data_IF_870277841579
#
_entry.id   IF_870277841579
#
_cell.length_a   1.000
_cell.length_b   1.000
_cell.length_c   1.000
_cell.angle_alpha   90.00
_cell.angle_beta   90.00
_cell.angle_gamma   90.00
#
_symmetry.space_group_name_H-M   'P 1'
#
loop_
_entity.id
_entity.type
_entity.pdbx_description
1 polymer ?
#
# COMPACT_ATOMS: atom_id res chain seq x y z
N UNK A 1 -14.03 -16.85 5.65
CA UNK A 1 -12.45 -16.47 6.01
C UNK A 1 -13.49 -15.33 7.23
N UNK A 2 -12.13 -15.77 8.04
CA UNK A 2 -12.23 -15.28 9.52
C UNK A 2 -12.88 -15.66 10.60
N UNK A 3 -13.82 -17.50 10.37
CA UNK A 3 -14.46 -18.20 10.83
C UNK A 3 -14.14 -19.21 11.04
N UNK A 4 -13.31 -20.25 10.83
CA UNK A 4 -12.10 -21.44 10.61
C UNK A 4 -11.36 -21.33 11.80
N UNK A 5 -10.40 -22.20 11.67
CA UNK A 5 -9.27 -22.06 13.00
C UNK A 5 -9.66 -21.91 14.33
N UNK A 6 -10.92 -22.59 14.65
CA UNK A 6 -10.95 -22.61 16.24
C UNK A 6 -9.94 -22.52 17.07
N UNK A 7 -9.32 -23.92 16.81
CA UNK A 7 -8.35 -24.66 17.70
C UNK A 7 -7.38 -24.01 17.93
N UNK A 8 -6.49 -23.58 16.49
CA UNK A 8 -5.46 -22.67 16.47
C UNK A 8 -5.76 -21.03 17.34
N UNK A 9 -7.06 -20.39 17.39
CA UNK A 9 -7.10 -19.26 17.87
C UNK A 9 -7.81 -19.27 19.41
N UNK A 10 -8.26 -20.44 19.43
CA UNK A 10 -7.81 -20.99 21.46
C UNK A 10 -7.27 -21.11 22.37
N UNK A 11 -5.99 -21.72 21.38
CA UNK A 11 -4.85 -21.62 21.87
C UNK A 11 -4.01 -19.99 21.95
N UNK A 12 -4.02 -19.23 20.76
CA UNK A 12 -3.97 -18.17 20.91
C UNK A 12 -4.25 -17.11 22.16
N UNK A 13 -5.53 -17.22 22.07
CA UNK A 13 -6.45 -16.50 23.44
C UNK A 13 -6.12 -17.30 24.77
N UNK A 14 -5.82 -18.44 24.56
CA UNK A 14 -5.21 -18.84 26.27
C UNK A 14 -3.72 -18.20 26.52
N UNK A 15 -3.41 -17.89 25.52
CA UNK A 15 -1.80 -17.39 25.65
C UNK A 15 -2.15 -15.66 25.97
N UNK A 16 -2.82 -15.08 25.20
CA UNK A 16 -3.13 -13.56 25.43
C UNK A 16 -3.60 -13.59 26.80
N UNK A 17 -4.36 -14.62 27.51
CA UNK A 17 -4.64 -14.61 28.63
C UNK A 17 -3.71 -14.77 29.77
N UNK A 18 -2.63 -15.82 29.09
CA UNK A 18 -1.07 -15.50 30.27
C UNK A 18 -0.08 -13.94 30.07
N UNK A 19 -0.12 -13.81 28.95
CA UNK A 19 0.54 -12.51 28.41
C UNK A 19 -0.01 -11.16 29.40
N UNK A 20 -1.63 -11.29 29.62
CA UNK A 20 -2.37 -9.65 29.98
C UNK A 20 -1.69 -8.80 29.27
N UNK A 21 -1.80 -8.73 27.67
CA UNK A 21 -1.52 -7.29 26.88
C UNK A 21 -2.03 -6.60 27.32
N UNK A 22 -1.46 -4.98 27.44
CA UNK A 22 -1.94 -3.73 27.53
C UNK A 22 -3.15 -3.00 26.43
N UNK A 23 -2.95 -3.56 25.39
CA UNK A 23 -2.82 -3.40 24.04
C UNK A 23 -3.06 -4.53 22.94
N UNK A 24 -3.82 -4.66 22.08
CA UNK A 24 -3.71 -5.85 20.85
C UNK A 24 -3.99 -4.65 19.58
N UNK A 25 -2.69 -4.88 18.49
CA UNK A 25 -3.13 -4.42 17.46
C UNK A 25 -3.32 -5.63 16.87
N UNK A 26 -4.75 -5.32 15.75
CA UNK A 26 -4.69 -6.07 14.45
C UNK A 26 -4.29 -5.77 13.11
N UNK A 27 -3.44 -6.38 12.80
CA UNK A 27 -3.26 -6.73 11.01
C UNK A 27 -3.32 -7.66 10.37
N UNK A 28 -4.24 -7.22 8.79
CA UNK A 28 -3.98 -8.57 7.99
C UNK A 28 -4.13 -9.83 8.60
N UNK A 29 -6.32 -10.04 8.81
CA UNK A 29 -6.59 -11.03 9.38
C UNK A 29 -7.04 -12.03 8.57
N UNK A 30 -7.01 -11.86 7.09
CA UNK A 30 -7.89 -12.71 6.08
C UNK A 30 -6.85 -13.96 6.54
N UNK A 31 -7.07 -14.89 5.18
CA UNK A 31 -6.41 -15.86 5.07
C UNK A 31 -6.49 -17.11 6.09
N UNK A 32 -7.47 -16.99 7.08
CA UNK A 32 -8.09 -18.44 7.62
C UNK A 32 -7.39 -18.83 8.52
N UNK A 33 -6.35 -18.21 9.12
CA UNK A 33 -5.44 -18.56 10.56
C UNK A 33 -6.11 -18.11 11.66
N UNK A 34 -7.37 -17.23 11.42
CA UNK A 34 -7.98 -17.18 12.94
C UNK A 34 -9.17 -17.21 13.00
N UNK A 35 -10.13 -16.85 13.91
CA UNK A 35 -11.42 -17.43 14.36
C UNK A 35 -11.69 -15.98 15.03
N UNK A 36 -12.59 -15.03 13.80
CA UNK A 36 -12.71 -13.33 14.36
C UNK A 36 -13.72 -13.87 15.54
N UNK A 37 -14.81 -14.44 15.53
CA UNK A 37 -15.75 -14.31 16.90
C UNK A 37 -15.17 -15.00 18.12
N UNK A 38 -14.07 -16.02 17.98
CA UNK A 38 -13.53 -16.10 19.21
C UNK A 38 -12.06 -14.82 19.66
N UNK A 39 -11.34 -14.34 18.87
CA UNK A 39 -11.15 -13.42 19.17
C UNK A 39 -10.89 -11.68 19.44
N UNK A 40 -12.25 -11.38 18.80
CA UNK A 40 -12.78 -9.83 18.83
C UNK A 40 -13.49 -10.25 20.16
N UNK A 41 -14.12 -11.15 20.27
CA UNK A 41 -15.36 -11.70 21.65
C UNK A 41 -14.88 -11.76 22.74
N UNK A 42 -12.99 -12.55 22.61
CA UNK A 42 -11.97 -12.09 23.65
C UNK A 42 -11.94 -11.16 24.05
N UNK A 43 -11.44 -10.31 23.34
CA UNK A 43 -11.04 -8.85 23.10
C UNK A 43 -12.17 -7.77 24.11
N UNK A 44 -13.54 -8.32 23.45
CA UNK A 44 -14.41 -6.95 23.60
C UNK A 44 -14.75 -7.71 25.14
N UNK A 45 -14.97 -8.53 25.60
CA UNK A 45 -15.37 -8.97 27.32
C UNK A 45 -14.48 -8.75 27.78
N UNK A 46 -13.20 -8.44 27.62
CA UNK A 46 -12.12 -8.32 28.69
C UNK A 46 -11.42 -6.79 28.44
N UNK A 47 -12.18 -5.94 27.72
CA UNK A 47 -11.98 -4.49 27.78
C UNK A 47 -10.55 -4.20 27.16
N UNK A 48 -9.82 -5.26 26.07
CA UNK A 48 -8.38 -4.80 25.66
C UNK A 48 -8.53 -4.11 24.85
N UNK A 49 -7.87 -2.83 25.27
CA UNK A 49 -7.43 -1.93 23.93
C UNK A 49 -7.34 -2.51 22.86
N UNK A 50 -7.78 -1.98 21.62
CA UNK A 50 -7.13 -2.46 20.60
C UNK A 50 -7.87 -1.59 19.52
N UNK A 51 -6.17 -1.84 18.33
CA UNK A 51 -6.36 -1.33 17.81
C UNK A 51 -6.11 -2.09 16.01
N UNK A 52 -6.71 -1.32 15.31
CA UNK A 52 -6.92 -2.00 14.04
C UNK A 52 -6.32 -1.42 13.03
N UNK A 53 -5.25 -1.96 12.02
CA UNK A 53 -4.47 -1.05 11.46
C UNK A 53 -5.25 -1.88 9.84
N UNK A 54 -5.12 -0.70 8.81
CA UNK A 54 -5.73 -1.25 7.80
C UNK A 54 -4.75 -0.74 6.49
N UNK A 55 -3.97 -1.73 6.12
CA UNK A 55 -3.42 -2.34 5.09
C UNK A 55 -4.32 -2.52 3.78
N UNK A 56 -5.43 -2.90 4.06
CA UNK A 56 -6.32 -3.04 3.15
C UNK A 56 -7.83 -2.88 3.22
N UNK A 57 -8.48 -3.37 2.63
CA UNK A 57 -10.05 -3.04 2.53
C UNK A 57 -10.68 -4.05 3.37
N UNK A 58 -10.23 -5.27 3.66
CA UNK A 58 -10.69 -6.49 4.08
C UNK A 58 -11.23 -6.40 5.62
N UNK A 59 -10.92 -5.46 6.03
CA UNK A 59 -11.51 -5.26 7.80
C UNK A 59 -13.12 -4.69 7.37
N UNK A 60 -13.01 -3.97 6.71
CA UNK A 60 -14.57 -3.21 6.61
C UNK A 60 -15.45 -3.42 5.53
N UNK A 61 -14.77 -4.55 4.28
CA UNK A 61 -15.37 -5.09 3.22
C UNK A 61 -16.01 -6.40 4.05
N UNK A 62 -17.23 -6.73 3.55
CA UNK A 62 -17.41 -8.53 3.60
C UNK A 62 -16.52 -9.43 3.41
N UNK A 63 -15.67 -8.92 2.12
CA UNK A 63 -14.82 -10.17 1.56
C UNK A 63 -13.38 -9.61 0.75
N UNK A 64 -13.44 -8.90 0.16
CA UNK A 64 -12.25 -8.40 -0.50
C UNK A 64 -11.03 -7.27 0.06
N UNK A 65 -10.12 -7.89 -0.26
CA UNK A 65 -8.90 -6.68 0.56
C UNK A 65 -9.14 -5.23 -0.61
N UNK A 66 -9.32 -5.36 -2.04
CA UNK A 66 -9.64 -3.88 -2.66
C UNK A 66 -10.80 -4.14 -3.61
N UNK A 67 -11.64 -2.83 -3.68
CA UNK A 67 -12.82 -3.01 -4.12
C UNK A 67 -12.73 -2.07 -5.40
N UNK A 68 -11.86 -1.19 -5.35
CA UNK A 68 -11.79 0.17 -6.27
C UNK A 68 -11.64 -0.08 -7.65
N UNK A 69 -10.91 -0.87 -8.05
CA UNK A 69 -10.68 -1.65 -9.53
C UNK A 69 -12.38 -1.60 -10.10
N UNK A 70 -13.35 -2.37 -9.29
CA UNK A 70 -14.23 -2.55 -9.35
C UNK A 70 -15.50 -1.52 -9.43
N UNK A 71 -15.27 -0.46 -8.47
CA UNK A 71 -16.52 0.35 -8.26
C UNK A 71 -17.47 -0.05 -7.44
N UNK A 72 -16.94 -1.14 -6.27
CA UNK A 72 -17.91 -1.82 -5.55
C UNK A 72 -17.82 -0.79 -4.21
N UNK A 73 -19.08 -0.50 -3.80
CA UNK A 73 -19.22 0.77 -3.21
C UNK A 73 -20.55 -0.04 -1.92
N UNK A 74 -20.40 -1.49 -2.31
CA UNK A 74 -21.62 -2.10 -1.31
C UNK A 74 -20.89 -1.98 0.21
N UNK A 75 -20.04 -1.92 0.82
CA UNK A 75 -19.51 -2.06 1.75
C UNK A 75 -20.05 -0.75 2.80
N UNK A 76 -19.92 0.36 1.92
CA UNK A 76 -20.31 1.46 2.82
C UNK A 76 -21.81 1.95 3.33
N UNK A 77 -22.75 0.46 3.51
CA UNK A 77 -24.10 0.03 3.70
C UNK A 77 -24.35 -1.26 4.20
N UNK A 78 -24.12 -2.51 3.09
CA UNK A 78 -24.18 -3.77 3.64
C UNK A 78 -23.55 -4.54 1.98
N UNK A 79 -22.29 -5.44 2.37
CA UNK A 79 -21.70 -6.49 1.68
C UNK A 79 -23.18 -7.35 1.11
N UNK A 80 -23.46 -7.38 -0.39
CA UNK A 80 -23.79 -8.54 -0.73
C UNK A 80 -23.74 -8.51 -2.01
N UNK A 81 -24.32 -10.45 -2.64
CA UNK A 81 -24.07 -10.59 -4.08
C UNK A 81 -22.66 -10.10 -4.68
N UNK A 82 -21.64 -10.37 -4.08
CA UNK A 82 -20.52 -10.00 -4.35
C UNK A 82 -19.96 -10.39 -5.73
N UNK A 83 -19.78 -9.63 -6.10
CA UNK A 83 -19.05 -10.09 -7.40
C UNK A 83 -17.37 -10.40 -7.79
N UNK A 84 -16.65 -9.79 -6.55
CA UNK A 84 -15.66 -10.28 -6.70
C UNK A 84 -15.11 -11.66 -5.85
N UNK A 85 -16.69 -12.21 -5.47
CA UNK A 85 -16.04 -13.56 -5.00
C UNK A 85 -15.20 -14.74 -5.21
N UNK A 86 -14.87 -14.97 -6.68
CA UNK A 86 -13.94 -15.86 -7.21
C UNK A 86 -12.50 -14.84 -8.04
N UNK A 87 -12.64 -13.46 -7.34
CA UNK A 87 -10.98 -12.79 -8.10
C UNK A 87 -10.28 -12.11 -6.88
N UNK A 88 -11.19 -11.77 -5.67
CA UNK A 88 -10.21 -11.81 -4.49
C UNK A 88 -10.25 -12.41 -3.14
N UNK A 89 -9.78 -13.16 -2.57
CA UNK A 89 -10.03 -13.95 -1.15
C UNK A 89 -11.00 -14.93 -1.67
N UNK A 90 -10.81 -16.30 -2.81
CA UNK A 90 -11.84 -16.19 -3.53
C UNK A 90 -13.13 -17.76 -2.37
N UNK A 91 -13.57 -17.27 -2.75
CA UNK A 91 -14.84 -18.38 -1.96
C UNK A 91 -15.53 -19.65 -2.98
N UNK A 92 -15.24 -20.45 -3.18
CA UNK A 92 -15.16 -22.07 -3.94
C UNK A 92 -17.11 -21.42 -4.05
N UNK A 93 -17.67 -22.11 -3.04
CA UNK A 93 -18.93 -22.55 -3.60
C UNK A 93 -20.14 -21.64 -3.28
N UNK A 94 -19.96 -20.68 -2.09
CA UNK A 94 -21.25 -19.75 -2.02
C UNK A 94 -20.75 -18.35 -1.17
N UNK A 95 -21.61 -17.26 -1.74
CA UNK A 95 -21.68 -16.46 -1.40
C UNK A 95 -21.90 -15.83 0.09
N UNK A 96 -20.68 -15.78 1.02
CA UNK A 96 -20.63 -15.17 1.88
C UNK A 96 -21.13 -13.76 2.43
N UNK A 97 -20.49 -13.27 2.00
CA UNK A 97 -20.08 -11.73 1.67
C UNK A 97 -20.97 -10.76 2.94
N UNK A 98 -22.22 -11.37 2.11
CA UNK A 98 -23.31 -10.75 3.51
C UNK A 98 -23.02 -11.06 5.26
N UNK A 99 -23.30 -12.10 5.55
CA UNK A 99 -22.95 -13.28 6.70
C UNK A 99 -21.70 -12.65 7.41
N UNK A 100 -20.56 -12.50 6.78
CA UNK A 100 -19.10 -11.64 7.13
C UNK A 100 -18.75 -10.80 7.20
N UNK A 101 -19.73 -9.42 6.43
CA UNK A 101 -19.62 -8.24 6.59
C UNK A 101 -20.37 -7.83 8.04
N UNK A 102 -21.93 -8.51 8.59
CA UNK A 102 -22.55 -8.45 9.35
C UNK A 102 -22.03 -9.01 11.10
N UNK A 103 -21.11 -10.26 10.90
CA UNK A 103 -20.72 -10.70 11.60
C UNK A 103 -19.71 -9.78 12.10
N UNK A 104 -18.68 -8.76 10.63
CA UNK A 104 -17.63 -8.10 11.28
C UNK A 104 -17.81 -6.91 11.93
N UNK A 105 -19.08 -5.91 11.63
CA UNK A 105 -19.66 -5.16 12.25
C UNK A 105 -20.32 -5.71 13.51
N UNK A 106 -20.37 -6.61 14.18
CA UNK A 106 -20.99 -7.14 15.14
C UNK A 106 -20.26 -7.26 16.36
N UNK A 107 -19.15 -7.44 15.97
CA UNK A 107 -17.63 -8.11 16.52
C UNK A 107 -16.97 -6.88 16.68
N UNK A 108 -16.73 -6.23 15.92
CA UNK A 108 -16.13 -4.72 15.95
C UNK A 108 -16.73 -3.92 16.53
N UNK A 109 -18.11 -3.71 16.10
CA UNK A 109 -19.19 -2.64 17.25
C UNK A 109 -18.89 -2.80 19.03
N UNK A 110 -19.11 -4.40 18.99
CA UNK A 110 -18.26 -4.64 20.42
C UNK A 110 -17.79 -4.19 21.04
N UNK A 111 -16.08 -4.19 20.66
CA UNK A 111 -14.80 -3.67 21.40
C UNK A 111 -14.98 -1.87 21.54
N UNK A 112 -15.36 -1.97 22.94
CA UNK A 112 -15.47 -0.56 23.91
C UNK A 112 -14.10 0.34 23.19
N UNK A 113 -12.75 -0.38 23.86
CA UNK A 113 -11.98 0.49 23.74
C UNK A 113 -11.01 0.43 21.98
N UNK A 114 -11.83 0.84 21.04
CA UNK A 114 -11.56 0.54 19.34
C UNK A 114 -10.93 1.42 18.76
N UNK A 115 -9.30 1.58 18.03
CA UNK A 115 -8.74 2.76 17.65
C UNK A 115 -8.49 1.46 16.29
N UNK A 116 -9.10 2.99 15.37
CA UNK A 116 -9.00 2.38 13.83
C UNK A 116 -7.29 3.08 13.01
N UNK A 117 -6.06 2.68 12.60
CA UNK A 117 -5.48 3.32 11.70
C UNK A 117 -4.92 3.18 10.30
N UNK A 118 -5.25 3.78 9.51
CA UNK A 118 -4.74 3.92 8.24
C UNK A 118 -3.43 3.96 8.13
N UNK A 119 -3.23 3.18 7.11
CA UNK A 119 -1.82 3.30 6.41
C UNK A 119 -1.66 4.79 5.59
N UNK A 120 -2.49 5.49 4.86
CA UNK A 120 -2.83 6.46 4.23
C UNK A 120 -3.93 7.32 4.74
N UNK A 121 -4.02 8.36 4.36
CA UNK A 121 -5.16 9.19 4.55
C UNK A 121 -6.24 8.75 3.93
N UNK A 122 -6.21 8.45 2.66
CA UNK A 122 -7.25 7.62 2.01
C UNK A 122 -7.97 6.30 2.67
N UNK A 123 -7.46 5.59 2.58
CA UNK A 123 -7.64 4.50 3.72
C UNK A 123 -8.43 4.46 5.51
N UNK A 124 -7.58 5.76 5.83
CA UNK A 124 -8.56 5.83 7.07
C UNK A 124 -9.67 6.74 6.90
N UNK A 125 -10.39 7.32 5.86
CA UNK A 125 -10.95 7.70 5.32
C UNK A 125 -12.10 6.96 5.20
N UNK A 126 -12.01 5.98 4.26
CA UNK A 126 -12.38 4.55 4.19
C UNK A 126 -13.12 4.19 5.08
N UNK A 127 -12.21 3.85 5.89
CA UNK A 127 -12.36 3.06 7.44
C UNK A 127 -13.35 4.05 8.42
N UNK A 128 -13.21 5.16 8.15
CA UNK A 128 -14.14 5.88 8.89
C UNK A 128 -15.62 6.19 8.15
N UNK A 129 -15.99 6.04 6.91
CA UNK A 129 -17.13 5.76 6.50
C UNK A 129 -17.66 4.19 6.16
N UNK A 130 -17.16 3.57 6.64
CA UNK A 130 -17.45 2.38 7.19
C UNK A 130 -18.13 1.87 8.36
N UNK A 131 -19.30 1.40 8.35
CA UNK A 131 -20.31 0.78 9.52
C UNK A 131 -19.82 -0.24 10.45
N UNK A 132 -19.01 -0.90 10.03
CA UNK A 132 -18.52 -1.67 10.65
C UNK A 132 -17.49 -1.45 11.97
N UNK A 133 -16.96 -0.10 11.58
CA UNK A 133 -16.07 0.79 12.42
C UNK A 133 -17.19 1.87 13.34
N UNK A 134 -18.26 1.89 13.49
CA UNK A 134 -18.90 3.10 13.82
C UNK A 134 -19.40 3.51 14.92
N UNK A 135 -18.31 2.38 15.78
CA UNK A 135 -18.11 3.07 17.59
C UNK A 135 -16.48 2.78 17.64
N UNK A 136 -15.76 2.77 16.77
CA UNK A 136 -14.72 3.15 16.94
C UNK A 136 -13.96 4.71 17.64
N UNK A 137 -13.21 4.88 18.77
CA UNK A 137 -12.99 5.76 19.19
C UNK A 137 -12.44 6.70 18.63
N UNK A 138 -11.50 6.47 17.86
CA UNK A 138 -10.48 6.82 17.27
C UNK A 138 -10.08 6.23 15.98
N UNK A 139 -9.54 7.20 14.90
CA UNK A 139 -9.59 7.18 13.22
C UNK A 139 -7.92 8.26 13.29
N UNK A 140 -7.18 7.41 13.17
CA UNK A 140 -5.44 8.49 12.68
C UNK A 140 -5.30 8.10 11.42
N UNK A 141 -4.33 8.57 10.96
CA UNK A 141 -3.18 7.98 10.07
C UNK A 141 -1.84 8.29 10.18
N UNK A 142 -1.72 6.84 10.60
CA UNK A 142 0.06 6.56 10.64
C UNK A 142 0.10 5.93 9.21
N UNK A 143 1.27 6.14 8.70
CA UNK A 143 2.07 6.00 7.37
C UNK A 143 2.83 4.75 7.88
N UNK A 144 2.78 3.58 6.96
CA UNK A 144 3.85 2.96 6.94
C UNK A 144 5.04 3.17 6.83
N UNK A 145 6.00 3.04 7.81
CA UNK A 145 7.69 3.13 7.46
C UNK A 145 8.25 2.21 7.01
N UNK A 146 9.29 2.84 6.09
CA UNK A 146 10.09 1.84 5.40
C UNK A 146 11.51 2.10 6.14
N UNK A 147 12.62 0.85 5.99
CA UNK A 147 14.02 1.10 6.97
C UNK A 147 14.47 2.01 5.92
N UNK A 148 15.49 3.20 6.33
CA UNK A 148 15.69 4.10 5.46
C UNK A 148 17.73 4.02 5.52
N UNK A 149 17.58 2.93 6.21
CA UNK A 149 19.09 2.43 6.25
C UNK A 149 19.45 1.74 5.03
N UNK A 150 18.98 1.35 4.52
CA UNK A 150 19.64 0.95 2.83
C UNK A 150 18.84 1.95 2.09
N UNK A 151 18.16 2.48 1.82
CA UNK A 151 17.39 3.56 0.94
C UNK A 151 17.78 4.85 1.17
N UNK A 152 18.69 5.01 -0.08
CA UNK A 152 19.26 6.44 0.35
C UNK A 152 19.97 6.66 -1.04
N UNK A 153 19.94 7.86 -1.55
CA UNK A 153 20.81 8.25 -3.04
C UNK A 153 22.59 7.10 -3.28
N UNK A 154 22.44 6.71 -4.53
CA UNK A 154 23.92 5.99 -4.24
C UNK A 154 24.42 6.39 -5.56
N UNK A 155 25.69 6.32 -6.13
CA UNK A 155 26.48 6.18 -7.10
C UNK A 155 25.99 4.71 -8.08
N UNK A 156 25.42 5.54 -9.33
CA UNK A 156 24.89 4.36 -9.73
C UNK A 156 25.72 4.70 -11.57
N UNK A 157 26.87 4.66 -11.63
CA UNK A 157 28.01 4.77 -12.69
C UNK A 157 28.40 3.25 -13.31
N UNK A 158 28.31 2.24 -12.21
CA UNK A 158 28.55 0.88 -12.65
C UNK A 158 27.08 0.33 -13.16
N UNK A 159 26.06 1.03 -12.96
CA UNK A 159 24.78 0.45 -13.21
C UNK A 159 24.42 0.78 -14.50
N UNK A 160 25.04 2.13 -14.65
CA UNK A 160 24.96 2.93 -16.00
C UNK A 160 25.24 2.03 -16.99
N UNK A 161 26.47 1.83 -16.85
CA UNK A 161 27.58 1.27 -17.75
C UNK A 161 26.73 -0.62 -17.90
N UNK A 162 27.04 -1.21 -17.21
CA UNK A 162 26.17 -2.85 -16.89
C UNK A 162 24.89 -2.68 -18.07
N UNK A 163 24.17 -1.71 -17.50
CA UNK A 163 22.52 -1.75 -18.77
C UNK A 163 22.92 -0.87 -20.13
N UNK A 164 23.97 -0.80 -20.26
CA UNK A 164 24.56 -0.20 -21.61
C UNK A 164 23.75 1.25 -21.98
N UNK A 165 23.42 2.20 -20.84
CA UNK A 165 23.30 3.45 -20.89
C UNK A 165 24.00 4.46 -21.08
N UNK A 166 23.90 5.69 -21.48
CA UNK A 166 24.53 6.89 -21.62
C UNK A 166 24.54 7.98 -20.52
N UNK A 167 25.55 8.45 -20.11
CA UNK A 167 24.61 10.07 -18.91
C UNK A 167 23.80 10.46 -19.48
N UNK A 168 23.21 10.58 -20.78
CA UNK A 168 22.76 11.55 -21.01
C UNK A 168 21.32 11.01 -21.20
N UNK A 169 21.06 9.69 -20.88
CA UNK A 169 19.74 8.83 -21.69
C UNK A 169 18.57 8.93 -19.77
N UNK A 170 17.70 9.19 -20.63
CA UNK A 170 16.35 9.66 -19.41
C UNK A 170 16.40 8.48 -18.57
N UNK A 171 15.72 7.86 -17.65
CA UNK A 171 15.37 6.30 -17.44
C UNK A 171 14.14 6.76 -16.83
N UNK A 172 13.16 6.15 -17.01
CA UNK A 172 11.82 5.86 -15.87
C UNK A 172 11.96 4.69 -15.32
N UNK A 173 11.59 4.13 -14.32
CA UNK A 173 11.61 2.97 -13.22
C UNK A 173 10.18 2.80 -12.76
N UNK A 174 9.57 1.57 -13.19
CA UNK A 174 9.04 0.74 -12.57
C UNK A 174 9.04 -0.13 -11.92
N UNK A 175 8.12 -0.61 -11.21
CA UNK A 175 8.66 -1.63 -10.12
C UNK A 175 7.51 -2.34 -9.41
N UNK A 176 7.33 -4.06 -9.87
CA UNK A 176 6.07 -4.55 -9.01
C UNK A 176 6.78 -5.62 -9.22
N UNK A 177 5.92 -6.93 -8.18
CA UNK A 177 6.63 -8.18 -8.22
C UNK A 177 6.01 -9.60 -9.80
N UNK A 178 4.49 -8.40 -10.22
CA UNK A 178 4.09 -8.87 -11.17
C UNK A 178 3.11 -7.99 -12.05
N UNK A 179 3.42 -7.83 -13.29
CA UNK A 179 2.71 -6.74 -13.89
C UNK A 179 1.62 -7.12 -15.06
N UNK A 180 0.58 -6.57 -14.37
CA UNK A 180 -0.44 -6.68 -15.15
C UNK A 180 -1.36 -5.24 -15.31
N UNK A 181 -3.07 -5.40 -15.74
CA UNK A 181 -3.46 -4.06 -15.95
C UNK A 181 -3.67 -3.10 -14.38
N UNK A 182 -4.02 -3.82 -13.18
CA UNK A 182 -3.89 -3.06 -11.91
C UNK A 182 -2.53 -2.68 -11.52
N UNK A 183 -1.70 -2.60 -12.27
CA UNK A 183 0.01 -1.81 -11.88
C UNK A 183 -0.06 -0.94 -13.06
N UNK A 184 -0.90 -0.79 -14.23
CA UNK A 184 -0.75 0.31 -15.23
C UNK A 184 0.45 0.11 -16.21
N UNK A 185 0.55 -1.89 -16.63
CA UNK A 185 1.66 -2.08 -17.53
C UNK A 185 1.38 -1.71 -18.64
N UNK A 186 -0.12 -1.55 -19.23
CA UNK A 186 -0.29 -0.68 -20.36
C UNK A 186 -0.08 0.55 -20.71
N UNK A 187 0.09 1.63 -20.11
CA UNK A 187 0.41 2.96 -19.66
C UNK A 187 2.23 2.48 -19.69
N UNK A 188 2.83 1.86 -19.61
CA UNK A 188 4.35 2.03 -19.47
C UNK A 188 4.55 1.61 -20.96
N UNK A 189 3.70 1.24 -21.87
CA UNK A 189 3.88 0.24 -23.21
C UNK A 189 3.65 1.42 -24.37
N UNK A 190 2.03 2.11 -23.70
CA UNK A 190 1.83 3.49 -24.71
C UNK A 190 2.99 4.71 -24.45
N UNK A 191 3.43 5.05 -22.85
CA UNK A 191 4.40 5.99 -22.60
C UNK A 191 5.78 5.69 -23.76
N UNK A 192 6.48 4.08 -23.94
CA UNK A 192 7.85 3.76 -24.43
C UNK A 192 7.11 3.91 -26.18
N UNK A 193 5.88 3.88 -26.92
CA UNK A 193 5.77 4.47 -27.86
C UNK A 193 5.86 5.51 -28.11
N UNK A 194 5.33 6.34 -27.26
CA UNK A 194 4.93 7.93 -27.96
C UNK A 194 6.17 9.02 -27.74
N UNK A 195 7.48 8.35 -26.19
CA UNK A 195 8.71 8.91 -26.26
C UNK A 195 9.68 7.47 -26.50
N UNK A 196 10.18 7.15 -27.53
CA UNK A 196 10.72 5.99 -27.59
C UNK A 196 12.57 6.64 -27.10
N UNK A 197 12.79 7.73 -27.09
CA UNK A 197 13.89 8.69 -26.53
C UNK A 197 13.92 8.29 -24.80
N UNK A 198 13.11 8.01 -24.28
CA UNK A 198 13.20 7.54 -22.73
C UNK A 198 13.53 6.15 -22.53
N UNK A 199 14.27 5.78 -21.95
CA UNK A 199 14.76 4.04 -21.08
C UNK A 199 13.62 4.11 -20.28
N UNK A 200 12.70 2.84 -20.60
CA UNK A 200 11.84 2.33 -19.72
C UNK A 200 12.33 0.87 -18.67
N UNK A 201 12.50 1.06 -17.54
CA UNK A 201 12.92 0.18 -16.29
C UNK A 201 12.07 -0.35 -15.97
N UNK A 202 11.34 -1.63 -16.47
CA UNK A 202 10.16 -2.48 -15.32
C UNK A 202 11.00 -3.81 -14.47
N UNK A 203 11.23 -3.67 -13.46
CA UNK A 203 11.76 -4.77 -12.19
C UNK A 203 10.19 -5.27 -12.21
N UNK A 204 10.58 -6.53 -12.50
CA UNK A 204 9.11 -8.00 -12.19
C UNK A 204 9.05 -8.81 -12.88
N UNK A 205 7.86 -9.77 -12.90
CA UNK A 205 7.42 -10.58 -14.00
C UNK A 205 6.58 -9.93 -14.94
N UNK A 206 6.73 -10.41 -15.67
CA UNK A 206 5.92 -9.19 -17.25
C UNK A 206 5.33 -10.68 -17.92
N UNK A 207 4.18 -10.64 -18.49
CA UNK A 207 3.68 -11.37 -19.07
C UNK A 207 3.93 -11.98 -20.28
N UNK A 208 4.56 -12.83 -21.18
CA UNK A 208 4.81 -13.65 -21.89
C UNK A 208 4.23 -12.30 -22.89
N UNK A 209 5.43 -11.15 -23.76
CA UNK A 209 4.97 -10.28 -24.46
C UNK A 209 6.02 -10.01 -25.43
N UNK A 210 5.56 -9.27 -26.30
CA UNK A 210 6.69 -8.58 -26.98
C UNK A 210 7.52 -6.79 -26.69
N UNK A 211 8.62 -6.95 -26.54
CA UNK A 211 9.14 -5.50 -25.44
C UNK A 211 9.13 -4.48 -26.66
N UNK A 212 8.85 -3.57 -26.54
CA UNK A 212 9.52 -2.41 -27.37
C UNK A 212 10.85 -2.06 -26.94
N UNK A 213 11.77 -1.39 -28.23
CA UNK A 213 13.16 -1.17 -28.24
C UNK A 213 13.81 -0.69 -27.18
N UNK A 214 13.14 0.62 -26.28
CA UNK A 214 13.37 1.27 -24.98
C UNK A 214 12.52 0.89 -23.60
N UNK A 215 12.18 -0.33 -23.76
CA UNK A 215 11.36 -1.64 -22.56
C UNK A 215 12.81 -2.32 -22.15
N UNK A 216 13.30 -1.74 -21.07
CA UNK A 216 14.11 -2.85 -20.48
C UNK A 216 13.63 -4.02 -19.27
N UNK A 217 13.25 -4.86 -19.44
CA UNK A 217 12.44 -6.03 -18.22
C UNK A 217 13.66 -6.71 -17.34
N UNK A 218 13.77 -6.24 -16.04
CA UNK A 218 14.07 -6.80 -15.19
C UNK A 218 14.13 -7.75 -14.06
N UNK A 219 14.24 -8.90 -13.82
CA UNK A 219 13.61 -9.99 -13.00
C UNK A 219 13.32 -9.78 -11.55
N UNK A 220 12.29 -9.87 -11.09
CA UNK A 220 12.12 -9.60 -9.56
C UNK A 220 13.57 -9.72 -8.77
N UNK A 221 13.90 -8.43 -7.95
CA UNK A 221 15.34 -8.60 -7.48
C UNK A 221 15.00 -9.22 -5.65
N UNK A 222 15.63 -9.79 -5.00
CA UNK A 222 15.70 -10.93 -3.84
C UNK A 222 16.16 -9.64 -3.06
N UNK A 223 17.73 -9.00 -3.53
CA UNK A 223 18.27 -8.11 -2.65
C UNK A 223 17.85 -6.76 -2.88
N UNK A 224 17.53 -5.96 -1.60
CA UNK A 224 17.43 -4.60 -1.39
C UNK A 224 18.69 -3.45 -1.77
N UNK A 225 19.76 -3.77 -1.72
CA UNK A 225 20.77 -3.50 -2.37
C UNK A 225 20.82 -2.90 -3.46
N UNK A 226 20.32 -4.19 -4.79
CA UNK A 226 20.18 -4.11 -5.75
C UNK A 226 19.09 -2.92 -6.05
N UNK A 227 17.92 -3.17 -5.67
CA UNK A 227 16.54 -2.35 -5.87
C UNK A 227 16.92 -0.62 -5.80
N UNK A 228 17.64 -0.59 -4.80
CA UNK A 228 18.21 0.63 -4.30
C UNK A 228 19.00 1.29 -5.60
N UNK A 229 19.77 0.39 -5.94
CA UNK A 229 20.52 1.34 -7.10
C UNK A 229 19.95 1.31 -8.47
N UNK A 230 18.84 0.66 -8.87
CA UNK A 230 17.98 1.23 -9.72
C UNK A 230 16.88 2.26 -9.20
N UNK A 231 16.27 2.23 -8.12
CA UNK A 231 16.22 3.59 -7.40
C UNK A 231 16.82 4.54 -7.62
N UNK A 232 18.43 4.88 -7.07
CA UNK A 232 19.37 5.69 -7.49
C UNK A 232 19.08 5.97 -8.84
N UNK A 233 19.27 4.99 -9.60
CA UNK A 233 19.71 5.08 -11.04
C UNK A 233 18.74 6.05 -11.87
N UNK A 234 17.36 5.72 -11.46
CA UNK A 234 16.26 6.29 -12.18
C UNK A 234 16.01 8.37 -12.26
N UNK A 235 15.87 8.84 -13.03
CA UNK A 235 15.04 9.94 -12.93
C UNK A 235 14.20 10.61 -12.50
N UNK A 236 12.79 9.16 -12.50
CA UNK A 236 11.54 9.13 -12.19
C UNK A 236 10.94 7.63 -12.27
N UNK A 237 10.46 7.91 -11.18
CA UNK A 237 9.45 6.66 -10.33
C UNK A 237 8.58 6.62 -11.44
N UNK A 238 7.69 5.64 -12.07
CA UNK A 238 6.28 5.56 -12.86
C UNK A 238 5.65 4.38 -11.64
N UNK A 239 4.39 5.46 -10.74
CA UNK A 239 3.14 3.90 -10.24
C UNK A 239 1.84 4.78 -10.53
N UNK A 240 1.70 3.65 -11.79
CA UNK A 240 0.14 3.90 -12.27
C UNK A 240 -0.78 2.48 -11.87
N UNK A 241 -0.37 2.15 -10.33
CA UNK A 241 -1.03 1.04 -10.12
C UNK A 241 -2.46 1.72 -9.96
N UNK A 242 -3.68 1.17 -9.63
CA UNK A 242 -5.16 1.29 -9.65
C UNK A 242 -5.57 1.45 -8.08
N UNK A 243 -4.92 0.74 -7.49
CA UNK A 243 -5.14 -0.12 -6.49
C UNK A 243 -3.63 0.44 -5.18
N UNK A 244 -3.77 1.39 -4.34
CA UNK A 244 -2.35 1.33 -3.31
C UNK A 244 -2.96 1.59 -1.88
N UNK A 245 -3.03 1.08 -1.24
CA UNK A 245 -3.18 1.08 0.19
C UNK A 245 -1.94 2.13 0.85
N UNK A 246 -0.52 2.56 0.35
CA UNK A 246 0.17 3.33 1.06
C UNK A 246 1.13 3.47 -0.24
N UNK A 247 1.82 2.66 -0.94
CA UNK A 247 2.55 2.99 -2.52
C UNK A 247 3.95 2.72 -1.39
N UNK A 248 4.37 1.55 -1.01
CA UNK A 248 5.79 1.39 -0.70
C UNK A 248 6.89 1.18 -1.45
N UNK A 249 6.35 0.86 -2.82
CA UNK A 249 7.29 0.95 -3.89
C UNK A 249 8.21 3.06 -4.04
N UNK A 250 6.80 3.77 -4.23
CA UNK A 250 6.65 5.15 -4.46
C UNK A 250 7.93 5.40 -3.45
N UNK A 251 7.48 5.19 -1.97
CA UNK A 251 8.02 5.74 -0.75
C UNK A 251 9.79 5.23 -0.98
N UNK A 252 10.24 4.05 -1.09
CA UNK A 252 11.48 3.67 -1.49
C UNK A 252 12.32 4.80 -2.00
N UNK A 253 11.85 5.21 -3.67
CA UNK A 253 12.10 5.77 -4.42
C UNK A 253 12.79 7.50 -4.15
N UNK A 254 11.60 8.09 -3.60
CA UNK A 254 11.55 8.70 -2.96
C UNK A 254 13.05 8.85 -1.62
N UNK A 255 12.95 8.08 -0.95
CA UNK A 255 13.87 7.77 -0.43
C UNK A 255 15.28 7.65 -1.22
N UNK A 256 15.06 7.26 -2.03
CA UNK A 256 16.52 7.14 -3.11
C UNK A 256 16.87 8.64 -3.74
N UNK A 257 16.04 9.67 -3.57
CA UNK A 257 16.02 11.09 -4.26
C UNK A 257 15.29 10.92 -5.65
N UNK A 258 14.40 9.85 -5.85
CA UNK A 258 13.76 9.72 -7.19
C UNK A 258 12.80 10.30 -7.18
N UNK A 259 11.72 11.62 -8.16
CA UNK A 259 10.79 11.98 -7.94
C UNK A 259 10.06 10.72 -8.79
N UNK A 260 8.35 11.35 -8.29
CA UNK A 260 7.51 10.32 -8.74
C UNK A 260 6.62 10.82 -9.98
N UNK A 261 6.11 10.19 -10.68
CA UNK A 261 4.83 10.41 -11.47
C UNK A 261 3.81 9.16 -11.30
N UNK A 262 2.48 9.63 -10.54
CA UNK A 262 1.87 8.53 -10.13
C UNK A 262 0.19 8.96 -10.73
N UNK A 263 -0.78 8.02 -10.37
CA UNK A 263 -1.94 7.92 -10.81
C UNK A 263 -2.71 9.21 -9.72
N UNK A 264 -4.03 9.62 -10.35
CA UNK A 264 -4.75 10.09 -9.29
C UNK A 264 -5.64 9.15 -8.66
N UNK A 265 -5.50 7.90 -7.58
CA UNK A 265 -5.94 7.38 -7.87
C UNK A 265 -5.71 6.53 -6.22
N UNK A 266 -6.86 6.05 -4.96
CA UNK A 266 -6.53 5.42 -3.74
C UNK A 266 -5.22 6.23 -3.28
N UNK A 267 -4.63 6.30 -2.47
CA UNK A 267 -2.82 6.58 -1.33
C UNK A 267 -2.18 7.38 -2.20
N UNK A 268 -1.75 6.92 -3.70
CA UNK A 268 -0.89 7.70 -4.57
C UNK A 268 -0.58 8.98 -4.87
N UNK A 269 -1.87 9.85 -4.62
CA UNK A 269 -1.85 11.25 -4.84
C UNK A 269 -0.83 12.04 -3.50
N UNK A 270 -1.16 11.04 -2.24
CA UNK A 270 -0.25 11.76 -0.75
C UNK A 270 1.28 11.67 -0.76
N UNK A 271 1.76 10.90 -2.17
CA UNK A 271 2.99 10.32 -1.94
C UNK A 271 3.85 11.50 -2.40
N UNK A 272 3.55 12.30 -3.67
CA UNK A 272 4.58 12.55 -4.59
C UNK A 272 4.99 14.59 -3.70
N UNK A 273 3.60 14.82 -3.58
CA UNK A 273 3.53 16.08 -2.61
C UNK A 273 4.32 17.42 -3.88
N UNK A 274 5.25 17.92 -3.66
CA UNK A 274 6.39 18.90 -4.64
C UNK A 274 7.34 17.92 -5.19
N UNK A 275 7.87 16.93 -4.94
CA UNK A 275 8.53 15.39 -5.44
C UNK A 275 8.20 15.13 -6.53
N UNK A 276 6.95 15.49 -7.60
CA UNK A 276 6.44 14.83 -8.45
C UNK A 276 5.42 15.26 -9.23
N UNK A 277 4.23 14.43 -9.97
CA UNK A 277 3.16 14.68 -10.50
C UNK A 277 1.96 13.79 -9.97
N UNK A 278 0.89 14.08 -9.81
CA UNK A 278 -0.40 13.92 -10.02
C UNK A 278 -0.86 13.58 -11.15
N UNK A 279 -0.95 12.49 -11.61
CA UNK A 279 -1.97 12.81 -13.31
C UNK A 279 -3.10 11.45 -12.81
N UNK A 280 -4.00 12.47 -13.99
CA UNK A 280 -5.53 11.96 -14.19
C UNK A 280 -5.19 10.18 -15.01
N UNK A 281 -6.01 9.39 -14.70
CA UNK A 281 -5.85 8.09 -14.88
C UNK A 281 -5.47 8.03 -16.55
N UNK A 282 -4.57 7.04 -16.62
CA UNK A 282 -4.46 6.89 -18.21
C UNK A 282 -4.71 7.98 -19.54
N UNK A 283 -4.56 9.54 -18.72
CA UNK A 283 -3.30 10.72 -19.34
C UNK A 283 -2.50 10.43 -19.68
N UNK A 284 -2.03 9.59 -20.68
CA UNK A 284 -0.36 9.51 -21.23
C UNK A 284 0.05 11.28 -21.55
N UNK A 285 -1.01 11.93 -22.51
CA UNK A 285 -0.23 13.49 -22.40
C UNK A 285 -0.16 14.37 -21.17
N UNK A 286 -0.73 13.98 -19.98
CA UNK A 286 -0.19 14.71 -18.91
C UNK A 286 1.05 13.73 -18.39
N UNK A 287 1.30 12.43 -18.24
CA UNK A 287 2.09 12.07 -18.43
C UNK A 287 3.29 12.21 -18.94
N UNK A 288 3.64 12.21 -20.37
CA UNK A 288 4.72 13.17 -21.06
C UNK A 288 4.76 14.63 -20.91
N UNK A 289 4.07 15.29 -20.30
CA UNK A 289 4.22 16.61 -19.64
C UNK A 289 4.97 17.15 -18.56
N UNK A 290 4.70 15.79 -17.53
CA UNK A 290 5.31 15.49 -16.42
C UNK A 290 6.75 15.03 -16.95
N UNK A 291 6.92 13.89 -17.26
CA UNK A 291 8.40 14.01 -17.67
C UNK A 291 9.10 14.67 -18.49
N UNK A 292 8.56 15.55 -19.32
CA UNK A 292 9.33 16.80 -19.72
C UNK A 292 9.64 17.54 -18.85
N UNK A 293 8.89 18.00 -17.89
CA UNK A 293 8.96 19.38 -17.00
C UNK A 293 10.20 18.53 -15.98
N UNK A 294 10.16 16.99 -15.62
CA UNK A 294 11.35 16.44 -14.65
C UNK A 294 12.57 16.44 -15.77
N UNK A 295 12.71 16.50 -16.89
CA UNK A 295 13.63 15.75 -17.63
C UNK A 295 14.38 17.70 -17.73
N UNK A 296 13.64 18.60 -17.88
CA UNK A 296 14.25 20.14 -17.87
C UNK A 296 14.64 20.44 -16.76
N UNK A 297 13.88 20.47 -15.45
CA UNK A 297 14.61 20.56 -14.38
C UNK A 297 16.00 19.61 -14.04
N UNK A 298 16.15 18.29 -14.57
CA UNK A 298 16.63 17.26 -13.88
C UNK A 298 16.55 16.69 -12.33
N UNK A 299 17.12 15.68 -12.34
CA UNK A 299 17.21 14.66 -11.02
C UNK A 299 17.18 15.60 -9.84
N UNK A 300 18.55 15.94 -10.13
CA UNK A 300 18.95 17.12 -8.72
C UNK A 300 18.25 17.92 -8.39
N UNK A 301 17.65 18.38 -8.92
CA UNK A 301 16.72 19.21 -8.56
C UNK A 301 15.71 19.21 -7.58
N UNK A 302 15.28 17.63 -7.86
CA UNK A 302 14.17 16.98 -6.94
C UNK A 302 14.93 15.76 -5.57
N UNK A 303 16.04 15.77 -6.02
CA UNK A 303 17.01 14.52 -5.42
C UNK A 303 16.69 15.17 -3.67
N UNK A 304 17.30 16.11 -3.10
CA UNK A 304 17.10 16.54 -1.88
C UNK A 304 15.46 16.50 -1.03
N UNK A 305 14.69 17.38 -1.61
CA UNK A 305 13.16 17.37 -1.18
C UNK A 305 12.37 15.89 -1.16
N UNK A 306 12.89 15.39 -2.31
CA UNK A 306 12.12 13.11 -2.67
C UNK A 306 13.31 12.87 -0.55
N UNK A 307 14.64 13.30 -0.56
CA UNK A 307 14.99 12.57 0.55
C UNK A 307 14.17 13.15 1.97
N UNK A 308 14.49 14.29 2.18
CA UNK A 308 13.80 15.38 3.41
C UNK A 308 12.04 14.28 3.34
N UNK A 309 11.00 14.33 2.36
CA UNK A 309 9.72 14.11 2.11
C UNK A 309 10.01 12.68 2.58
N UNK A 310 10.43 11.54 2.15
CA UNK A 310 10.68 10.32 2.78
C UNK A 310 10.89 10.04 4.05
N UNK A 311 12.02 11.45 4.35
CA UNK A 311 12.48 10.96 5.93
C UNK A 311 11.20 11.58 7.00
N UNK A 312 10.55 12.84 6.54
CA UNK A 312 9.50 13.48 7.27
C UNK A 312 7.96 12.33 7.35
N UNK A 313 7.80 11.48 6.42
CA UNK A 313 6.78 10.94 6.21
C UNK A 313 7.20 9.69 6.46
N UNK A 314 8.10 8.86 6.40
CA UNK A 314 8.29 7.21 6.32
C UNK A 314 9.46 6.79 7.50
N UNK A 315 10.01 7.94 8.20
CA UNK A 315 11.01 7.28 9.04
C UNK A 315 10.58 6.61 10.14
N UNK A 316 10.58 5.71 10.98
CA UNK A 316 10.15 4.11 11.33
C UNK A 316 9.52 5.16 12.71
N UNK A 317 11.03 5.65 13.74
CA UNK A 317 10.75 6.19 14.74
C UNK A 317 9.81 7.05 15.13
N UNK A 318 9.37 7.76 14.33
CA UNK A 318 7.96 8.92 14.30
C UNK A 318 7.40 7.70 14.40
N UNK A 319 7.08 6.92 13.52
CA UNK A 319 5.76 6.45 12.84
C UNK A 319 5.31 5.65 14.59
N UNK A 320 6.31 4.90 15.12
CA UNK A 320 6.25 4.45 15.97
C UNK A 320 5.85 5.18 17.46
N UNK A 321 6.11 6.32 17.70
CA UNK A 321 5.97 7.31 18.33
C UNK A 321 4.91 7.41 18.50
N UNK A 322 3.71 7.71 17.17
CA UNK A 322 2.48 7.43 17.01
C UNK A 322 1.76 6.57 17.52
N UNK A 323 2.27 5.05 17.24
CA UNK A 323 1.45 4.18 18.04
C UNK A 323 1.81 4.21 19.62
N UNK A 324 2.38 4.90 19.75
CA UNK A 324 2.65 5.12 21.56
C UNK A 324 1.96 5.86 22.39
N UNK A 325 1.54 7.06 21.89
CA UNK A 325 0.70 8.07 21.70
C UNK A 325 -0.55 7.41 21.85
N UNK A 326 -0.93 6.87 20.33
CA UNK A 326 -2.28 6.28 20.66
C UNK A 326 -2.54 5.23 21.79
N UNK A 327 -1.36 4.47 22.24
CA UNK A 327 -1.53 3.33 23.06
C UNK A 327 -2.18 4.05 24.29
N UNK A 328 -1.30 5.13 25.23
CA UNK A 328 -1.84 5.99 25.87
C UNK A 328 -3.17 6.72 25.99
N UNK A 329 -3.36 7.06 24.79
CA UNK A 329 -4.75 8.04 24.77
C UNK A 329 -5.79 6.40 24.91
N UNK A 330 -5.67 5.35 24.39
CA UNK A 330 -6.67 4.75 24.70
C UNK A 330 -6.60 3.97 26.13
N UNK A 331 -5.68 3.86 26.99
CA UNK A 331 -5.54 3.45 28.24
C UNK A 331 -5.76 4.36 29.22
N UNK A 332 -5.82 5.86 29.22
CA UNK A 332 -6.39 6.90 30.01
C UNK A 332 -7.31 6.85 29.83
N UNK A 333 -8.21 6.79 29.04
CA UNK A 333 -10.02 6.86 28.34
C UNK A 333 -10.68 5.46 28.95
N UNK A 334 -10.08 4.85 30.32
CA UNK A 334 -10.56 3.60 31.08
C UNK A 334 -11.48 4.03 32.29
#
# INVERSE_FOLDING_TARGET
QGFFSKSATRKMVSQLKRIQPDVVILRNLHSNFVNLPILLGYLAKYDIPTIVVLHDCWFFTGHCTHYTAHKCYKWQSECKNCKLMKLDNPSLFFDTSRKMFRAKKELFVSIPRLAVVGVSDWITDEGHKAPIFQNAKIFQRIYNWINLKPFHPKDTILLRKKLGLKDTDFVALGVSMSWDYRKGMEIFFDIAERIPDITIIMIGCLPDCELLPNILNVPPMGAVDELVEYYSLADVLFNFSIQETFGKVAAEALACGTPLIVNETTANPELPGECGFVVKNNDVNNIISAVNTIRSRGKGYYQQMCVERAHNLFEKDKNIEQYIELFNILNVNS
#
